data_IF_321852469153
#
_entry.id   IF_321852469153
#
_cell.length_a   1.000
_cell.length_b   1.000
_cell.length_c   1.000
_cell.angle_alpha   90.00
_cell.angle_beta   90.00
_cell.angle_gamma   90.00
#
_symmetry.space_group_name_H-M   'P 1'
#
loop_
_entity.id
_entity.type
_entity.pdbx_description
1 polymer ?
#
# COMPACT_ATOMS: atom_id res chain seq x y z
N UNK A 1 -13.04 34.42 5.12
CA UNK A 1 -12.63 33.53 4.71
C UNK A 1 -11.83 33.33 3.04
N UNK A 2 -10.56 32.50 2.64
CA UNK A 2 -10.14 31.67 2.03
C UNK A 2 -8.83 31.07 2.45
N UNK A 3 -8.43 29.99 3.11
CA UNK A 3 -7.69 28.96 3.31
C UNK A 3 -7.32 28.32 2.37
N UNK A 4 -8.28 28.14 1.17
CA UNK A 4 -8.47 27.01 0.48
C UNK A 4 -7.49 27.15 -0.97
N UNK A 5 -7.24 28.34 -1.25
CA UNK A 5 -6.24 28.80 -2.31
C UNK A 5 -4.88 28.12 -1.88
N UNK A 6 -4.55 28.11 -0.98
CA UNK A 6 -3.01 27.95 -0.73
C UNK A 6 -2.55 26.60 -0.78
N UNK A 7 -3.67 25.58 -0.17
CA UNK A 7 -3.34 24.21 -0.71
C UNK A 7 -3.59 23.39 -1.65
N UNK A 8 -4.32 23.66 -2.34
CA UNK A 8 -4.73 23.43 -4.00
C UNK A 8 -3.31 23.66 -5.00
N UNK A 9 -2.88 24.65 -4.60
CA UNK A 9 -1.42 25.58 -5.06
C UNK A 9 -0.69 24.86 -4.66
N UNK A 10 0.27 24.06 -3.52
CA UNK A 10 0.67 23.14 -2.76
C UNK A 10 1.06 21.73 -3.58
N UNK A 11 -0.42 21.20 -3.87
CA UNK A 11 -0.82 19.98 -4.69
C UNK A 11 -0.67 20.03 -6.05
N UNK A 12 -0.76 21.44 -6.78
CA UNK A 12 -0.31 21.53 -8.10
C UNK A 12 1.13 21.59 -8.42
N UNK A 13 1.66 22.16 -7.60
CA UNK A 13 3.34 22.49 -7.35
C UNK A 13 3.83 21.20 -7.14
N UNK A 14 3.61 20.20 -6.24
CA UNK A 14 4.22 18.96 -6.16
C UNK A 14 4.24 18.20 -7.30
N UNK A 15 2.98 18.35 -7.99
CA UNK A 15 2.58 17.37 -9.60
C UNK A 15 3.57 18.16 -10.30
N UNK A 16 3.78 19.23 -10.59
CA UNK A 16 4.27 20.31 -11.50
C UNK A 16 6.19 19.55 -11.43
N UNK A 17 6.54 19.67 -10.07
CA UNK A 17 8.11 19.13 -10.08
C UNK A 17 7.79 17.69 -10.12
N UNK A 18 6.97 16.80 -9.71
CA UNK A 18 7.18 15.45 -10.25
C UNK A 18 6.78 15.34 -11.81
N UNK A 19 6.50 16.11 -12.35
CA UNK A 19 6.46 15.52 -13.80
C UNK A 19 7.66 16.42 -14.52
N UNK A 20 8.11 17.35 -13.88
CA UNK A 20 9.40 18.18 -14.31
C UNK A 20 10.70 16.64 -14.34
N UNK A 21 10.39 16.14 -13.16
CA UNK A 21 11.28 14.76 -12.75
C UNK A 21 11.17 14.08 -13.76
N UNK A 22 10.21 13.82 -14.10
CA UNK A 22 10.19 12.67 -15.27
C UNK A 22 10.65 12.55 -16.80
N UNK A 23 10.41 14.22 -16.91
CA UNK A 23 11.06 15.02 -17.91
C UNK A 23 11.83 14.67 -18.07
N UNK A 24 12.91 15.01 -17.08
CA UNK A 24 14.48 15.20 -16.56
C UNK A 24 14.90 13.29 -16.17
N UNK A 25 14.43 13.07 -16.06
CA UNK A 25 14.09 10.69 -16.69
C UNK A 25 14.69 10.52 -17.99
N UNK A 26 13.54 11.39 -18.69
CA UNK A 26 13.43 10.78 -19.92
C UNK A 26 14.60 11.53 -20.83
N UNK A 27 14.58 12.65 -20.48
CA UNK A 27 15.75 13.40 -21.18
C UNK A 27 17.00 12.90 -21.37
N UNK A 28 17.09 13.06 -19.58
CA UNK A 28 18.01 11.89 -19.23
C UNK A 28 18.60 10.53 -20.05
N UNK A 29 17.71 10.01 -20.06
CA UNK A 29 17.40 8.52 -21.15
C UNK A 29 18.36 8.55 -22.43
N UNK A 30 18.65 9.69 -23.23
CA UNK A 30 19.34 10.20 -23.92
C UNK A 30 20.71 9.84 -24.02
N UNK A 31 21.35 10.10 -22.50
CA UNK A 31 22.82 9.99 -22.36
C UNK A 31 23.16 8.77 -22.36
N UNK A 32 21.94 8.02 -21.20
CA UNK A 32 22.29 6.10 -21.15
C UNK A 32 22.14 5.55 -22.27
N UNK A 33 20.45 5.60 -22.91
CA UNK A 33 20.62 4.82 -23.44
C UNK A 33 21.46 4.95 -25.23
N UNK A 34 22.35 5.14 -25.07
CA UNK A 34 23.35 5.17 -26.41
C UNK A 34 24.44 3.52 -25.80
N UNK A 35 24.11 3.22 -24.96
CA UNK A 35 24.93 1.94 -24.28
C UNK A 35 24.12 0.61 -24.22
N UNK A 36 22.45 1.07 -24.03
CA UNK A 36 21.54 -0.41 -23.76
C UNK A 36 20.80 -0.31 -24.70
N UNK A 37 20.42 0.01 -26.47
CA UNK A 37 19.02 0.06 -27.37
C UNK A 37 19.67 -1.54 -27.59
N UNK A 38 18.85 -2.36 -27.26
CA UNK A 38 18.40 -4.28 -27.93
C UNK A 38 17.48 -3.63 -28.92
N UNK A 39 17.43 -2.73 -30.01
CA UNK A 39 16.43 -2.27 -31.30
C UNK A 39 16.97 -2.88 -32.71
N UNK A 40 16.49 -3.84 -32.97
CA UNK A 40 16.37 -4.18 -34.18
C UNK A 40 17.44 -3.78 -35.71
N UNK A 41 18.25 -4.99 -35.83
CA UNK A 41 18.66 -5.66 -37.13
C UNK A 41 19.28 -4.11 -37.40
N UNK A 42 20.06 -3.34 -37.06
CA UNK A 42 20.28 -1.89 -38.35
C UNK A 42 21.97 -2.52 -38.37
N UNK A 43 22.13 -2.82 -39.84
CA UNK A 43 23.97 -2.96 -40.24
C UNK A 43 24.55 -2.26 -40.66
N UNK A 44 25.01 -1.38 -39.52
CA UNK A 44 25.39 -0.05 -39.45
C UNK A 44 26.43 0.91 -38.61
N UNK A 45 26.54 0.82 -37.27
CA UNK A 45 27.47 1.36 -36.16
C UNK A 45 28.15 0.06 -35.38
N UNK A 46 29.14 0.85 -34.78
CA UNK A 46 30.26 -0.45 -34.34
C UNK A 46 30.19 0.11 -32.74
N UNK A 47 28.96 -0.86 -31.98
CA UNK A 47 29.22 -0.90 -30.93
C UNK A 47 30.44 -2.17 -30.94
N UNK A 48 31.02 -1.46 -30.31
CA UNK A 48 32.36 -3.05 -30.50
C UNK A 48 32.12 -4.14 -29.76
N UNK A 49 31.31 -5.03 -30.50
CA UNK A 49 31.08 -6.57 -29.79
C UNK A 49 32.19 -7.50 -30.36
N UNK A 50 33.71 -6.56 -30.29
CA UNK A 50 35.02 -7.06 -30.44
C UNK A 50 35.39 -8.71 -29.69
N UNK A 51 35.19 -8.83 -29.39
CA UNK A 51 35.31 -10.31 -28.38
C UNK A 51 34.32 -11.20 -29.16
N UNK A 52 33.19 -10.78 -29.08
CA UNK A 52 32.15 -11.81 -29.02
C UNK A 52 31.90 -11.94 -30.84
N UNK A 53 32.07 -10.94 -31.51
CA UNK A 53 32.64 -10.94 -33.40
C UNK A 53 33.32 -12.10 -33.79
N UNK A 54 34.53 -12.08 -32.91
CA UNK A 54 35.47 -12.98 -33.18
C UNK A 54 35.35 -14.21 -32.92
N UNK A 55 34.91 -14.51 -31.86
CA UNK A 55 33.98 -16.10 -31.81
C UNK A 55 33.25 -16.47 -32.84
N UNK A 56 32.35 -15.99 -32.95
CA UNK A 56 31.20 -15.94 -33.64
C UNK A 56 31.52 -16.18 -35.53
N UNK A 57 32.49 -15.21 -35.64
CA UNK A 57 33.29 -15.07 -37.14
C UNK A 57 34.26 -16.81 -36.90
N UNK A 58 34.36 -17.39 -35.78
CA UNK A 58 35.63 -18.30 -35.66
C UNK A 58 34.74 -19.77 -36.17
N UNK A 59 33.46 -19.30 -35.37
CA UNK A 59 32.25 -20.48 -35.48
C UNK A 59 31.88 -20.76 -36.14
N UNK A 60 31.94 -19.83 -37.41
CA UNK A 60 31.06 -19.67 -39.00
C UNK A 60 32.13 -20.26 -40.09
N UNK A 61 33.84 -19.89 -39.40
CA UNK A 61 35.04 -20.59 -40.30
C UNK A 61 35.36 -22.08 -40.22
N UNK A 62 34.70 -22.32 -38.76
CA UNK A 62 34.82 -23.57 -38.48
C UNK A 62 33.86 -24.26 -39.02
N UNK A 63 32.49 -24.33 -38.90
CA UNK A 63 31.18 -24.59 -39.69
C UNK A 63 31.64 -24.95 -41.01
N UNK A 64 32.08 -23.39 -41.85
CA UNK A 64 32.24 -23.81 -43.42
C UNK A 64 33.88 -24.69 -44.19
N UNK A 65 34.94 -25.03 -42.38
CA UNK A 65 35.46 -26.23 -42.89
C UNK A 65 34.97 -27.39 -42.59
N UNK A 66 34.09 -27.50 -41.57
CA UNK A 66 33.48 -28.63 -41.44
C UNK A 66 32.60 -29.10 -42.41
N UNK A 67 32.06 -28.43 -43.26
CA UNK A 67 31.13 -28.53 -44.46
C UNK A 67 31.52 -29.06 -45.72
N UNK A 68 33.22 -28.88 -45.63
CA UNK A 68 34.25 -29.12 -46.64
C UNK A 68 34.18 -30.81 -47.09
N UNK A 69 33.64 -31.27 -48.05
CA UNK A 69 33.96 -32.98 -48.42
C UNK A 69 35.27 -33.87 -48.39
N UNK A 70 35.81 -32.24 -48.95
CA UNK A 70 37.56 -32.92 -49.47
C UNK A 70 38.46 -32.74 -48.45
N UNK A 71 39.37 -33.85 -47.82
CA UNK A 71 39.55 -33.32 -46.89
C UNK A 71 41.24 -32.75 -47.18
N UNK A 72 41.75 -32.88 -48.23
CA UNK A 72 42.99 -32.65 -48.73
C UNK A 72 42.76 -30.68 -48.94
N UNK A 73 41.50 -30.23 -49.63
CA UNK A 73 41.14 -29.10 -49.69
C UNK A 73 41.27 -28.42 -48.22
N UNK A 74 40.32 -29.36 -47.89
CA UNK A 74 40.22 -28.78 -45.95
C UNK A 74 41.55 -28.75 -45.29
N UNK A 75 42.94 -29.77 -45.87
CA UNK A 75 44.07 -29.66 -45.23
C UNK A 75 45.41 -28.39 -45.73
N UNK A 76 44.47 -28.01 -46.68
CA UNK A 76 45.12 -26.79 -47.54
C UNK A 76 45.04 -25.62 -46.79
N UNK A 77 43.70 -25.38 -47.00
CA UNK A 77 42.70 -24.52 -46.22
C UNK A 77 43.14 -23.91 -44.72
N UNK A 78 43.35 -24.89 -44.11
CA UNK A 78 44.38 -25.04 -42.40
C UNK A 78 45.50 -24.66 -42.89
N UNK A 79 46.26 -25.09 -43.42
CA UNK A 79 47.47 -24.70 -44.02
C UNK A 79 47.89 -23.43 -44.03
N UNK A 80 46.67 -22.94 -44.27
CA UNK A 80 46.77 -21.12 -44.74
C UNK A 80 46.68 -20.28 -43.76
N UNK A 81 46.76 -20.49 -42.21
CA UNK A 81 46.21 -19.94 -41.08
C UNK A 81 47.44 -20.01 -40.35
N UNK A 82 48.20 -18.88 -40.74
CA UNK A 82 49.54 -18.60 -39.59
C UNK A 82 49.39 -19.64 -38.32
N UNK A 83 50.28 -19.66 -37.90
CA UNK A 83 50.42 -20.56 -36.60
C UNK A 83 50.71 -19.39 -35.51
N UNK A 84 50.75 -18.04 -35.61
CA UNK A 84 50.88 -17.05 -34.72
C UNK A 84 49.45 -16.41 -34.84
N UNK A 85 48.46 -16.54 -35.81
CA UNK A 85 46.89 -16.46 -35.48
C UNK A 85 46.47 -17.57 -35.25
N UNK A 86 46.68 -18.59 -35.21
CA UNK A 86 46.23 -19.33 -34.42
C UNK A 86 46.66 -19.38 -32.30
N UNK A 87 47.61 -19.22 -31.94
CA UNK A 87 48.14 -18.63 -30.80
C UNK A 87 47.48 -17.86 -30.45
N UNK A 88 47.40 -16.38 -30.85
CA UNK A 88 46.83 -15.39 -30.79
C UNK A 88 45.67 -15.54 -29.88
N UNK A 89 44.48 -16.30 -31.16
CA UNK A 89 43.53 -16.53 -30.33
C UNK A 89 43.66 -17.66 -29.46
N UNK A 90 43.97 -18.80 -29.45
CA UNK A 90 44.16 -19.30 -28.23
C UNK A 90 44.58 -18.87 -26.94
N UNK A 91 45.25 -17.55 -27.06
CA UNK A 91 45.96 -17.13 -25.47
C UNK A 91 45.16 -16.25 -25.33
N UNK A 92 44.20 -15.70 -26.60
CA UNK A 92 42.84 -14.58 -26.12
C UNK A 92 41.65 -15.37 -25.41
N UNK A 93 41.48 -16.76 -25.77
CA UNK A 93 40.45 -17.60 -25.41
C UNK A 93 40.64 -18.12 -23.91
N UNK A 94 42.10 -18.09 -23.45
CA UNK A 94 42.45 -18.56 -22.32
C UNK A 94 43.02 -17.41 -21.48
N UNK A 95 43.02 -16.31 -21.91
CA UNK A 95 43.57 -14.94 -21.03
C UNK A 95 42.31 -14.58 -20.25
N UNK A 96 41.43 -15.16 -19.63
CA UNK A 96 40.58 -15.06 -18.96
C UNK A 96 39.28 -13.94 -18.85
N UNK A 97 39.13 -13.15 -19.96
CA UNK A 97 37.90 -12.67 -20.47
C UNK A 97 37.32 -13.62 -20.56
N UNK A 98 36.57 -14.28 -21.34
CA UNK A 98 35.70 -15.24 -21.74
C UNK A 98 35.42 -15.62 -20.63
N UNK A 99 36.14 -16.47 -19.32
CA UNK A 99 35.87 -16.66 -18.46
C UNK A 99 35.24 -16.02 -17.56
N UNK A 100 35.58 -15.02 -17.07
CA UNK A 100 35.49 -14.19 -15.83
C UNK A 100 34.26 -13.39 -16.62
N UNK A 101 33.98 -13.61 -17.95
CA UNK A 101 32.62 -12.89 -18.39
C UNK A 101 31.29 -13.87 -18.04
N UNK A 102 31.63 -15.11 -17.90
CA UNK A 102 31.01 -16.71 -17.98
C UNK A 102 30.25 -16.78 -16.57
N UNK A 103 31.78 -16.17 -15.25
CA UNK A 103 31.34 -16.83 -13.83
C UNK A 103 30.44 -15.34 -13.78
N UNK A 104 30.50 -14.40 -14.29
CA UNK A 104 29.67 -12.77 -13.99
C UNK A 104 28.24 -13.15 -14.67
N UNK A 105 28.04 -13.78 -15.86
CA UNK A 105 27.13 -14.30 -16.13
C UNK A 105 26.22 -14.67 -15.10
N UNK A 106 26.51 -15.68 -14.75
CA UNK A 106 26.01 -17.17 -13.50
C UNK A 106 25.68 -16.40 -12.56
N UNK A 107 26.29 -15.74 -11.80
CA UNK A 107 26.26 -15.13 -10.80
C UNK A 107 25.22 -13.70 -10.70
N UNK A 108 25.24 -12.94 -11.96
CA UNK A 108 24.15 -11.80 -12.28
C UNK A 108 22.58 -12.85 -12.73
N UNK A 109 22.75 -14.01 -13.12
CA UNK A 109 21.70 -14.99 -13.36
C UNK A 109 20.79 -15.28 -11.69
N UNK A 110 22.41 -15.94 -11.01
CA UNK A 110 21.26 -16.54 -9.50
C UNK A 110 20.79 -14.99 -9.12
N UNK A 111 21.49 -13.71 -8.72
CA UNK A 111 21.15 -12.75 -8.41
C UNK A 111 19.76 -12.22 -9.32
N UNK A 112 19.32 -12.46 -10.31
CA UNK A 112 17.84 -12.41 -10.74
C UNK A 112 17.55 -13.42 -9.90
N UNK A 113 17.59 -14.62 -9.94
CA UNK A 113 16.58 -15.63 -8.87
C UNK A 113 16.55 -15.26 -7.65
N UNK A 114 17.24 -14.52 -7.21
CA UNK A 114 16.96 -14.01 -6.18
C UNK A 114 15.88 -12.97 -5.91
N UNK A 115 16.09 -11.98 -6.18
CA UNK A 115 15.68 -10.97 -6.65
C UNK A 115 13.64 -11.11 -6.89
N UNK A 116 13.73 -11.85 -7.95
CA UNK A 116 12.22 -12.92 -8.49
C UNK A 116 11.78 -13.28 -7.33
N UNK A 117 12.84 -13.88 -6.07
CA UNK A 117 11.87 -14.90 -4.93
C UNK A 117 11.41 -13.69 -4.16
N UNK A 118 12.28 -13.04 -4.15
CA UNK A 118 12.07 -11.91 -3.24
C UNK A 118 10.81 -10.81 -3.42
N UNK A 119 10.79 -10.69 -4.75
CA UNK A 119 9.78 -10.06 -5.33
C UNK A 119 8.70 -10.86 -5.12
N UNK A 120 8.48 -12.25 -5.27
CA UNK A 120 7.57 -13.09 -4.98
C UNK A 120 6.70 -13.07 -3.50
N UNK A 121 7.73 -12.98 -2.55
CA UNK A 121 7.56 -12.91 -1.17
C UNK A 121 7.07 -11.48 -0.77
N UNK A 122 7.28 -10.13 -1.26
CA UNK A 122 6.62 -9.26 -1.05
C UNK A 122 5.12 -9.01 -1.62
N UNK A 123 4.76 -10.03 -3.01
CA UNK A 123 3.44 -9.87 -3.42
C UNK A 123 2.77 -10.94 -2.62
N UNK A 124 3.24 -11.76 -2.23
CA UNK A 124 2.58 -12.73 -1.22
C UNK A 124 1.94 -12.15 0.18
N UNK A 125 3.09 -11.28 0.74
CA UNK A 125 3.08 -10.46 1.81
C UNK A 125 1.53 -9.57 1.73
N UNK A 126 1.80 -8.28 0.47
CA UNK A 126 1.12 -7.27 0.22
C UNK A 126 -0.46 -7.95 -0.34
N UNK A 127 -0.80 -9.22 -0.49
CA UNK A 127 -1.77 -9.81 -1.07
C UNK A 127 -2.62 -10.48 0.55
N UNK A 128 -1.85 -10.70 1.49
CA UNK A 128 -2.26 -11.36 2.74
C UNK A 128 -2.55 -10.10 3.88
N UNK A 129 -1.80 -8.83 4.13
CA UNK A 129 -2.55 -7.90 4.37
C UNK A 129 -3.87 -7.19 3.94
N UNK A 130 -3.58 -7.12 2.09
CA UNK A 130 -4.88 -6.88 1.98
C UNK A 130 -6.21 -7.02 2.50
N UNK A 131 -6.49 -8.84 2.04
CA UNK A 131 -7.38 -9.82 2.60
C UNK A 131 -7.32 -9.73 4.04
N UNK A 132 -6.70 -9.38 5.00
CA UNK A 132 -6.99 -9.21 6.49
C UNK A 132 -7.31 -7.67 6.77
N UNK A 133 -7.11 -6.31 5.82
CA UNK A 133 -7.24 -4.90 5.76
C UNK A 133 -9.09 -4.86 5.41
N UNK A 134 -9.49 -6.07 4.47
CA UNK A 134 -10.54 -6.47 3.79
C UNK A 134 -11.38 -7.29 4.54
N UNK A 135 -10.94 -8.07 5.54
CA UNK A 135 -11.85 -8.87 6.55
C UNK A 135 -12.09 -7.06 7.49
N UNK A 136 -11.42 -6.67 8.49
CA UNK A 136 -11.43 -5.80 9.28
C UNK A 136 -12.65 -4.84 9.15
N UNK A 137 -12.03 -4.18 7.29
CA UNK A 137 -13.43 -3.65 7.41
C UNK A 137 -14.76 -3.54 6.79
N UNK A 138 -14.91 -5.33 6.58
CA UNK A 138 -16.32 -6.08 6.42
C UNK A 138 -16.69 -5.88 8.10
N UNK A 139 -15.76 -6.28 8.96
CA UNK A 139 -16.03 -6.42 10.65
C UNK A 139 -16.66 -5.31 11.54
N UNK A 140 -15.94 -4.02 10.68
CA UNK A 140 -16.22 -2.87 11.61
C UNK A 140 -17.24 -1.97 10.62
N UNK A 141 -18.13 -2.50 9.87
CA UNK A 141 -19.03 -2.10 8.79
C UNK A 141 -20.03 -2.91 9.64
N UNK A 142 -19.95 -4.02 9.57
CA UNK A 142 -20.83 -4.40 10.64
C UNK A 142 -21.20 -3.86 11.90
N UNK A 143 -20.10 -4.26 12.80
CA UNK A 143 -19.94 -2.91 14.04
C UNK A 143 -20.79 -1.88 14.48
N UNK A 144 -20.39 -1.09 13.18
CA UNK A 144 -21.12 0.08 13.40
C UNK A 144 -22.48 0.36 12.69
N UNK A 145 -22.87 -0.49 11.88
CA UNK A 145 -24.47 -0.77 11.58
C UNK A 145 -24.90 -1.03 12.43
N UNK A 146 -24.42 -1.96 14.06
CA UNK A 146 -25.07 -2.68 15.05
C UNK A 146 -25.12 -1.86 15.80
N UNK A 147 -24.02 -0.94 15.89
CA UNK A 147 -23.94 0.40 17.16
C UNK A 147 -25.26 0.83 16.93
N UNK A 148 -25.53 1.68 15.77
CA UNK A 148 -26.46 2.53 15.08
C UNK A 148 -27.71 2.19 15.71
N UNK A 149 -28.05 0.87 15.32
CA UNK A 149 -29.52 -0.26 15.95
C UNK A 149 -29.45 -0.48 17.24
N UNK A 150 -28.59 -0.57 17.82
CA UNK A 150 -28.84 0.09 19.64
C UNK A 150 -29.28 1.44 19.58
N UNK A 151 -28.30 2.38 19.23
CA UNK A 151 -28.45 3.46 19.44
C UNK A 151 -30.23 3.72 19.36
N UNK A 152 -30.60 3.61 17.98
CA UNK A 152 -31.86 3.75 17.60
C UNK A 152 -32.60 3.33 18.67
N UNK A 153 -32.63 2.08 18.64
CA UNK A 153 -33.66 1.26 20.20
C UNK A 153 -33.54 1.70 21.74
N UNK A 154 -32.02 2.39 21.64
CA UNK A 154 -32.01 3.27 23.01
C UNK A 154 -32.81 4.56 22.86
N UNK A 155 -32.67 5.43 21.53
CA UNK A 155 -33.44 6.49 21.65
C UNK A 155 -35.17 6.34 21.51
N UNK A 156 -35.75 4.94 20.92
CA UNK A 156 -36.92 4.56 20.80
C UNK A 156 -37.16 4.19 22.71
N UNK A 157 -36.55 3.73 23.24
CA UNK A 157 -36.53 3.32 24.47
C UNK A 157 -37.14 4.61 25.74
N UNK A 158 -35.98 5.88 25.27
CA UNK A 158 -35.97 6.69 25.85
C UNK A 158 -37.81 7.83 25.66
N UNK A 159 -37.89 7.71 24.62
CA UNK A 159 -38.97 8.32 23.82
C UNK A 159 -39.81 7.36 24.74
N UNK A 160 -40.33 6.52 24.65
CA UNK A 160 -41.39 5.57 25.32
C UNK A 160 -41.07 6.31 26.99
N UNK A 161 -40.02 5.68 27.67
CA UNK A 161 -40.03 6.00 29.43
C UNK A 161 -40.30 7.22 29.43
N UNK A 162 -40.57 8.57 28.47
CA UNK A 162 -40.62 9.94 28.95
C UNK A 162 -42.17 10.13 28.84
N UNK A 163 -42.83 9.33 27.55
CA UNK A 163 -44.21 8.91 27.45
C UNK A 163 -45.06 8.74 28.58
N UNK A 164 -44.42 7.36 29.49
CA UNK A 164 -45.33 6.87 30.73
C UNK A 164 -44.95 7.43 31.74
N UNK A 165 -43.44 8.22 31.84
CA UNK A 165 -43.15 9.29 32.80
C UNK A 165 -44.36 10.62 33.04
N UNK A 166 -44.56 10.71 31.68
CA UNK A 166 -45.76 11.92 31.68
C UNK A 166 -47.21 11.44 32.43
N UNK A 167 -47.39 10.75 32.33
CA UNK A 167 -48.81 10.06 32.72
C UNK A 167 -49.15 10.09 34.25
N UNK A 168 -47.31 9.52 34.80
CA UNK A 168 -47.70 9.33 36.08
C UNK A 168 -47.57 10.72 37.28
N UNK A 169 -47.13 11.67 36.19
CA UNK A 169 -46.79 13.15 36.94
C UNK A 169 -48.76 13.70 37.26
N UNK A 170 -49.62 13.48 36.07
CA UNK A 170 -51.00 14.21 36.06
C UNK A 170 -51.69 13.59 37.14
N UNK A 171 -51.72 12.06 37.67
CA UNK A 171 -52.29 11.74 38.78
C UNK A 171 -51.94 12.03 40.07
N UNK A 172 -50.96 12.64 40.47
CA UNK A 172 -50.73 12.87 41.99
C UNK A 172 -51.40 14.22 42.43
N UNK A 173 -51.43 14.94 41.62
CA UNK A 173 -51.68 16.55 41.93
C UNK A 173 -53.31 16.42 42.57
N UNK A 174 -53.81 15.86 42.08
CA UNK A 174 -55.95 15.84 42.29
C UNK A 174 -56.11 15.16 43.77
N UNK A 175 -54.50 14.70 44.31
CA UNK A 175 -55.08 14.00 45.79
C UNK A 175 -54.39 14.15 47.07
N UNK A 176 -53.82 15.57 47.22
CA UNK A 176 -53.39 16.30 48.09
C UNK A 176 -54.71 17.22 48.84
N UNK A 177 -55.19 18.16 47.77
CA UNK A 177 -56.50 18.98 48.40
C UNK A 177 -57.26 18.67 49.96
N UNK A 178 -57.26 17.06 49.73
CA UNK A 178 -58.82 16.74 50.69
C UNK A 178 -58.16 16.76 51.74
N UNK A 179 -57.14 16.53 52.38
CA UNK A 179 -55.89 16.75 53.97
C UNK A 179 -56.12 17.92 54.52
N UNK A 180 -56.65 19.36 53.72
CA UNK A 180 -56.36 20.28 54.63
C UNK A 180 -57.20 20.62 55.10
N UNK A 181 -58.87 20.56 54.95
CA UNK A 181 -59.58 20.65 55.49
C UNK A 181 -60.02 20.29 57.04
N UNK A 182 -59.48 19.35 56.86
CA UNK A 182 -59.32 18.47 58.45
C UNK A 182 -58.46 19.09 59.73
N UNK A 183 -57.96 20.01 58.95
CA UNK A 183 -56.78 20.54 60.16
C UNK A 183 -57.28 22.43 61.06
N UNK A 184 -58.39 22.39 60.25
CA UNK A 184 -58.83 24.35 60.75
C UNK A 184 -59.75 23.78 61.56
N UNK A 185 -60.64 22.68 61.57
CA UNK A 185 -61.72 22.36 62.71
C UNK A 185 -61.13 22.38 64.11
N UNK A 186 -59.58 22.03 64.30
CA UNK A 186 -59.09 21.77 65.99
C UNK A 186 -58.77 23.04 66.30
N UNK A 187 -58.37 23.67 65.51
CA UNK A 187 -57.96 24.81 65.92
C UNK A 187 -58.85 25.65 66.63
N UNK A 188 -60.03 25.93 66.48
CA UNK A 188 -61.36 26.88 67.18
C UNK A 188 -61.74 26.68 68.49
N UNK A 189 -61.80 24.82 69.11
CA UNK A 189 -62.33 24.57 70.22
C UNK A 189 -61.16 24.89 71.29
N UNK A 190 -60.05 24.71 71.24
CA UNK A 190 -59.01 25.46 71.90
C UNK A 190 -58.74 26.66 72.79
N UNK A 191 -59.57 27.73 72.12
CA UNK A 191 -58.98 29.14 72.91
C UNK A 191 -60.60 29.39 73.55
N UNK A 192 -61.39 28.62 73.76
CA UNK A 192 -62.45 29.36 74.58
C UNK A 192 -62.22 28.33 76.14
N UNK A 193 -61.36 27.62 75.86
CA UNK A 193 -61.68 27.09 77.71
C UNK A 193 -60.61 28.07 78.83
N UNK A 194 -59.66 28.66 78.75
CA UNK A 194 -59.04 29.24 79.03
C UNK A 194 -58.98 30.31 80.29
N UNK A 195 -60.00 30.93 79.77
CA UNK A 195 -60.46 32.63 80.15
C UNK A 195 -61.24 32.65 81.90
N UNK A 196 -61.19 31.41 82.50
CA UNK A 196 -62.35 31.28 83.73
C UNK A 196 -61.42 30.38 84.76
N UNK A 197 -60.66 31.09 85.52
CA UNK A 197 -60.30 30.21 87.06
C UNK A 197 -59.24 30.92 87.41
N UNK A 198 -59.11 32.52 87.18
CA UNK A 198 -57.78 33.01 88.45
C UNK A 198 -58.85 34.31 88.81
N UNK A 199 -59.23 34.02 90.31
CA UNK A 199 -59.81 34.94 91.54
C UNK A 199 -60.84 33.96 92.34
N UNK A 200 -59.83 33.88 93.69
CA UNK A 200 -60.16 34.07 94.87
C UNK A 200 -60.07 32.33 95.58
N UNK A 201 -58.94 32.53 95.95
CA UNK A 201 -58.66 31.28 97.22
C UNK A 201 -59.83 31.98 98.59
N UNK A 202 -59.54 31.51 99.78
CA UNK A 202 -58.31 31.13 100.54
C UNK A 202 -57.83 29.54 100.39
#
# INVERSE_FOLDING_TARGET
MLPAITMETEASHMLEAALEQMDDIIAGSKAAAGEFCNSVYDLGSPVSVGPLHVVHLAEELKLALELQPNQEERGGLRAQLHADTARALMDWLQSGNVSVLTDQVEAQGEKIRDLESSLEEHRQKLASTEEMLQQELVSRTSLETQKLDLMDEVSYLKLKLTEVGMDEKDGDDARVQDSADAKQNKAEVGTAATSLKQDFSP
#
